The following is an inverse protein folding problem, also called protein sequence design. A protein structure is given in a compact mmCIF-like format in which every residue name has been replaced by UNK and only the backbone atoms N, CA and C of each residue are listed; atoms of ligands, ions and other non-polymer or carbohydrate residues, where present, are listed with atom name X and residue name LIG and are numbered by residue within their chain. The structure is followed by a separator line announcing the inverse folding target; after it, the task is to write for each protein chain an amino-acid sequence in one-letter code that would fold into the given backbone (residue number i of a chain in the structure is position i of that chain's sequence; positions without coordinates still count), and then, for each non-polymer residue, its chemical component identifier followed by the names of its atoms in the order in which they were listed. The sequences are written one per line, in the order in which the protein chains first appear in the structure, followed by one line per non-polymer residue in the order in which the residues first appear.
data_IF_954518253796
#
_entry.id   IF_954518253796
#
_cell.length_a   1.000
_cell.length_b   1.000
_cell.length_c   1.000
_cell.angle_alpha   90.00
_cell.angle_beta   90.00
_cell.angle_gamma   90.00
#
_symmetry.space_group_name_H-M   'P 1'
#
loop_
_entity.id
_entity.type
_entity.pdbx_description
1 polymer ?
#
# COMPACT_ATOMS: atom_id res chain seq x y z
N UNK A 1 -21.49 -30.74 2.33
CA UNK A 1 -20.06 -29.97 1.63
C UNK A 1 -19.84 -30.41 0.55
N UNK A 2 -19.18 -31.69 0.61
CA UNK A 2 -18.96 -32.31 -0.52
C UNK A 2 -19.60 -32.52 -1.68
N UNK A 3 -20.79 -32.60 -1.96
CA UNK A 3 -21.62 -32.69 -2.61
C UNK A 3 -22.06 -31.45 -3.81
N UNK A 4 -21.96 -30.52 -3.39
CA UNK A 4 -22.03 -29.32 -4.51
C UNK A 4 -20.62 -28.86 -4.58
N UNK A 5 -20.21 -27.83 -5.24
CA UNK A 5 -19.04 -27.04 -6.05
C UNK A 5 -19.04 -26.10 -5.01
N UNK A 6 -18.50 -24.66 -5.12
CA UNK A 6 -18.67 -23.45 -4.37
C UNK A 6 -19.13 -22.64 -5.04
N UNK A 7 -19.62 -22.53 -6.26
CA UNK A 7 -20.42 -22.05 -6.81
C UNK A 7 -21.63 -22.02 -6.52
N UNK A 8 -21.74 -23.38 -6.37
CA UNK A 8 -23.52 -24.02 -6.09
C UNK A 8 -23.95 -23.54 -4.33
N UNK A 9 -23.02 -24.10 -3.98
CA UNK A 9 -23.37 -23.20 -2.29
C UNK A 9 -23.49 -22.04 -2.33
N UNK A 10 -23.02 -20.92 -3.12
CA UNK A 10 -22.78 -19.43 -3.02
C UNK A 10 -24.15 -19.05 -3.45
N UNK A 11 -24.76 -19.87 -4.54
CA UNK A 11 -25.78 -19.52 -5.08
C UNK A 11 -26.86 -19.75 -4.23
N UNK A 12 -27.10 -20.98 -3.28
CA UNK A 12 -28.41 -21.61 -2.31
C UNK A 12 -27.97 -20.59 -1.07
N UNK A 13 -27.14 -20.22 -0.50
CA UNK A 13 -26.75 -19.83 0.58
C UNK A 13 -27.49 -18.16 0.49
N UNK A 14 -26.99 -17.46 -0.99
CA UNK A 14 -27.61 -16.09 -0.94
C UNK A 14 -29.07 -15.88 -1.29
N UNK A 15 -29.41 -16.90 -1.89
CA UNK A 15 -31.31 -17.24 -2.32
C UNK A 15 -31.95 -17.56 -0.61
N UNK A 16 -30.77 -17.97 0.37
CA UNK A 16 -31.58 -18.23 1.77
C UNK A 16 -31.11 -17.20 2.71
N UNK A 17 -30.66 -16.28 1.80
CA UNK A 17 -30.42 -14.79 2.89
C UNK A 17 -29.17 -15.11 3.66
N UNK A 18 -28.53 -16.27 3.39
CA UNK A 18 -27.42 -16.19 4.76
C UNK A 18 -26.20 -15.35 4.20
N UNK A 19 -25.67 -15.39 5.43
CA UNK A 19 -24.23 -14.40 4.95
C UNK A 19 -23.12 -15.13 4.55
N UNK A 20 -22.55 -15.62 3.57
CA UNK A 20 -21.73 -16.40 3.31
C UNK A 20 -20.25 -15.45 2.02
N UNK A 21 -19.44 -16.25 2.21
CA UNK A 21 -18.12 -15.78 1.32
C UNK A 21 -17.34 -16.66 1.01
N UNK A 22 -16.66 -16.53 -0.42
CA UNK A 22 -15.37 -17.22 -0.52
C UNK A 22 -14.35 -16.97 0.03
N UNK A 23 -13.47 -18.13 0.86
CA UNK A 23 -12.13 -18.24 1.60
C UNK A 23 -11.19 -17.77 0.13
N UNK A 24 -10.73 -16.28 -0.18
CA UNK A 24 -9.71 -15.99 -0.83
C UNK A 24 -8.29 -16.69 -0.29
N UNK A 25 -7.95 -17.10 -1.51
CA UNK A 25 -5.83 -17.19 -0.86
C UNK A 25 -5.41 -15.56 -1.42
N UNK A 26 -4.09 -15.18 -0.67
CA UNK A 26 -3.50 -14.21 -1.22
C UNK A 26 -3.51 -13.93 -2.44
N UNK A 27 -2.76 -14.43 -3.31
CA UNK A 27 -2.65 -14.17 -4.83
C UNK A 27 -4.03 -13.93 -5.43
N UNK A 28 -5.03 -14.55 -4.98
CA UNK A 28 -5.97 -14.07 -5.72
C UNK A 28 -6.51 -12.51 -5.16
N UNK A 29 -6.29 -12.29 -4.13
CA UNK A 29 -6.53 -10.91 -4.02
C UNK A 29 -6.47 -9.53 -4.60
N UNK A 30 -5.18 -9.73 -5.64
CA UNK A 30 -4.60 -8.71 -6.18
C UNK A 30 -5.54 -8.65 -7.32
N UNK A 31 -6.31 -9.21 -8.09
CA UNK A 31 -7.13 -8.97 -9.01
C UNK A 31 -8.79 -9.57 -8.36
N UNK A 32 -8.69 -8.94 -7.17
CA UNK A 32 -10.36 -9.34 -6.44
C UNK A 32 -11.41 -7.96 -6.50
N UNK A 33 -12.64 -7.67 -7.17
CA UNK A 33 -13.10 -6.72 -7.73
C UNK A 33 -13.70 -5.39 -6.42
N UNK A 34 -13.72 -6.10 -5.26
CA UNK A 34 -14.15 -5.46 -4.43
C UNK A 34 -12.84 -4.55 -4.03
N UNK A 35 -11.48 -4.97 -3.80
CA UNK A 35 -10.54 -3.95 -3.91
C UNK A 35 -10.39 -3.09 -4.83
N UNK A 36 -10.38 -3.13 -6.24
CA UNK A 36 -10.47 -2.67 -7.32
C UNK A 36 -11.61 -1.35 -6.87
N UNK A 37 -12.45 -1.72 -6.89
CA UNK A 37 -13.85 -1.11 -6.32
C UNK A 37 -13.54 0.09 -5.62
N UNK A 38 -12.85 -0.37 -4.22
CA UNK A 38 -12.21 0.62 -3.09
C UNK A 38 -11.05 1.33 -3.11
N UNK A 39 -10.29 0.68 -4.82
CA UNK A 39 -8.71 1.78 -4.63
C UNK A 39 -7.85 1.10 -3.84
N UNK A 40 -8.21 -0.14 -3.04
CA UNK A 40 -7.26 -0.16 -2.00
C UNK A 40 -5.75 -0.73 -2.09
N UNK A 41 -5.61 -1.01 -3.38
CA UNK A 41 -4.89 -1.38 -4.28
C UNK A 41 -3.63 -0.41 -5.06
N UNK A 42 -2.62 0.52 -4.37
CA UNK A 42 -1.83 1.43 -5.17
C UNK A 42 -0.91 0.83 -5.83
N UNK A 43 -0.70 1.22 -7.34
CA UNK A 43 0.44 1.05 -7.88
C UNK A 43 1.12 2.46 -8.02
N UNK A 44 2.47 2.15 -7.59
CA UNK A 44 3.50 3.36 -7.27
C UNK A 44 4.70 3.25 -7.94
N UNK A 45 5.51 3.69 -7.96
CA UNK A 45 6.91 4.02 -9.00
C UNK A 45 7.98 4.20 -7.40
N UNK A 46 8.57 3.07 -6.99
CA UNK A 46 10.16 3.28 -6.13
C UNK A 46 10.82 3.88 -7.45
N UNK A 47 11.76 4.51 -6.73
CA UNK A 47 13.37 5.23 -7.00
C UNK A 47 14.11 3.66 -7.32
N UNK A 48 14.33 3.39 -6.33
CA UNK A 48 14.97 1.88 -6.44
C UNK A 48 15.06 0.82 -7.09
N UNK A 49 13.94 0.24 -6.85
CA UNK A 49 13.06 -1.12 -6.96
C UNK A 49 11.85 -1.14 -8.17
N UNK A 50 11.41 -0.16 -8.72
CA UNK A 50 10.86 0.30 -10.22
C UNK A 50 9.13 0.13 -9.52
N UNK A 51 8.27 -0.05 -10.31
CA UNK A 51 7.14 -0.37 -10.06
C UNK A 51 6.46 -1.26 -9.07
N UNK A 52 5.52 -1.19 -7.66
CA UNK A 52 5.20 -1.70 -6.90
C UNK A 52 4.29 -1.53 -6.69
N UNK A 53 2.81 -2.57 -6.35
CA UNK A 53 2.04 -2.93 -5.40
C UNK A 53 1.59 -2.83 -4.40
N UNK A 54 0.98 -2.09 -3.86
CA UNK A 54 0.28 -2.17 -2.51
C UNK A 54 -0.97 -1.60 -1.79
N UNK A 55 -0.96 -2.15 -0.46
CA UNK A 55 -2.52 -2.08 -0.52
C UNK A 55 -2.39 -0.52 0.52
N UNK A 56 -3.14 0.63 -0.19
CA UNK A 56 -3.64 1.55 0.23
C UNK A 56 -4.38 1.83 1.71
N UNK A 57 -4.93 3.18 1.99
CA UNK A 57 -5.87 3.52 3.37
C UNK A 57 -6.48 2.45 3.31
N UNK A 58 -6.56 2.06 4.11
CA UNK A 58 -8.22 0.76 4.98
C UNK A 58 -9.85 1.70 5.02
N UNK A 59 -9.43 3.07 5.11
CA UNK A 59 -10.17 4.17 5.58
C UNK A 59 -9.83 5.33 4.96
N UNK A 60 -11.45 5.45 4.07
CA UNK A 60 -11.52 6.85 3.41
C UNK A 60 -12.19 7.60 4.38
N UNK A 61 -11.70 9.24 4.32
CA UNK A 61 -11.85 10.03 4.91
C UNK A 61 -12.93 11.31 4.33
N UNK A 62 -13.97 11.78 4.56
CA UNK A 62 -14.46 12.59 3.31
C UNK A 62 -14.10 14.13 3.34
N UNK A 63 -13.56 14.45 4.14
CA UNK A 63 -12.36 15.84 4.19
C UNK A 63 -11.38 15.84 3.96
N UNK A 64 -10.37 14.43 4.55
CA UNK A 64 -8.79 14.36 4.74
C UNK A 64 -8.63 13.18 3.54
N UNK A 65 -7.84 13.68 2.91
CA UNK A 65 -6.97 12.56 1.50
C UNK A 65 -5.58 11.60 2.60
N UNK A 66 -6.32 10.08 2.81
CA UNK A 66 -5.90 9.02 2.88
C UNK A 66 -5.06 8.49 2.03
N UNK A 67 -3.87 7.47 2.92
CA UNK A 67 -2.73 6.64 1.53
C UNK A 67 -1.72 7.37 1.22
N UNK A 68 -1.06 6.71 1.01
CA UNK A 68 0.45 7.36 0.45
C UNK A 68 0.52 8.06 -0.49
N UNK A 69 1.19 9.03 -0.99
CA UNK A 69 0.69 9.76 -2.26
C UNK A 69 2.44 9.51 -3.12
N UNK A 70 3.12 8.40 -2.55
CA UNK A 70 4.48 8.04 -3.27
C UNK A 70 4.78 7.15 -2.69
N UNK A 71 5.70 6.44 -3.13
CA UNK A 71 6.59 5.37 -2.58
C UNK A 71 7.63 5.17 -1.73
N UNK A 72 7.89 4.63 -1.03
CA UNK A 72 8.79 5.22 -0.16
C UNK A 72 10.24 5.41 -0.44
N UNK A 73 10.67 7.27 0.32
CA UNK A 73 11.83 6.78 -0.11
C UNK A 73 13.23 6.43 -0.12
N UNK A 74 13.77 6.14 -0.23
CA UNK A 74 15.24 5.23 -0.47
C UNK A 74 15.88 6.24 1.10
N UNK A 75 16.77 4.88 1.10
CA UNK A 75 17.44 5.79 2.69
C UNK A 75 18.07 6.49 2.27
N UNK A 76 18.27 8.14 3.31
CA UNK A 76 19.04 9.22 3.05
C UNK A 76 18.34 9.91 1.66
N UNK A 77 17.29 9.76 1.21
CA UNK A 77 16.86 10.72 -0.01
C UNK A 77 16.35 12.28 0.25
N UNK A 78 16.01 12.21 1.25
CA UNK A 78 15.44 13.93 2.54
C UNK A 78 16.28 14.35 3.20
N UNK A 79 17.69 13.67 3.40
CA UNK A 79 19.12 14.22 4.52
C UNK A 79 19.38 15.31 3.89
N UNK A 80 19.52 15.75 3.03
CA UNK A 80 20.27 16.72 2.67
C UNK A 80 18.58 18.34 2.70
N UNK A 81 17.90 18.47 2.11
CA UNK A 81 16.65 18.69 2.29
C UNK A 81 16.06 18.79 3.83
N UNK A 82 16.29 18.20 4.56
CA UNK A 82 15.86 17.95 6.13
C UNK A 82 16.72 19.07 6.92
N UNK A 83 18.29 18.62 6.45
CA UNK A 83 19.13 19.46 7.60
C UNK A 83 19.29 20.65 6.95
N UNK A 84 19.16 21.31 5.86
CA UNK A 84 18.65 22.52 5.27
C UNK A 84 17.75 23.49 5.75
N UNK A 85 16.59 22.69 5.87
CA UNK A 85 15.56 23.39 6.87
C UNK A 85 15.40 23.62 8.36
N UNK A 86 16.32 22.66 8.64
CA UNK A 86 16.93 22.74 10.21
C UNK A 86 17.45 24.14 9.83
N UNK A 87 18.27 24.92 9.18
CA UNK A 87 19.81 25.58 9.05
C UNK A 87 20.79 25.25 9.62
N UNK A 88 20.78 24.28 8.57
CA UNK A 88 22.53 23.81 8.98
C UNK A 88 23.06 24.76 7.34
N UNK A 89 24.33 25.11 7.17
CA UNK A 89 25.04 25.22 6.29
C UNK A 89 25.45 24.14 5.70
N UNK A 90 25.47 24.43 4.21
CA UNK A 90 26.08 23.27 3.12
C UNK A 90 27.67 22.49 3.79
N UNK A 91 28.37 22.93 4.29
CA UNK A 91 29.22 23.14 5.16
C UNK A 91 29.28 21.83 6.28
N UNK A 92 28.48 22.23 6.88
CA UNK A 92 28.32 21.31 8.15
C UNK A 92 27.56 19.69 7.76
N UNK A 93 26.33 20.03 6.72
CA UNK A 93 25.51 18.63 6.38
C UNK A 93 26.75 18.24 5.23
N UNK A 94 27.97 18.44 4.68
CA UNK A 94 29.06 17.62 4.53
C UNK A 94 29.63 16.80 5.22
N UNK A 95 30.26 17.84 6.72
CA UNK A 95 30.60 16.95 7.31
C UNK A 95 30.28 16.01 7.85
N UNK A 96 29.03 16.24 8.20
CA UNK A 96 27.77 15.14 9.14
C UNK A 96 27.60 13.88 8.17
N UNK A 97 27.53 14.10 6.83
CA UNK A 97 27.05 13.05 5.81
C UNK A 97 28.77 11.93 5.90
N UNK A 98 30.29 13.02 5.95
CA UNK A 98 30.91 12.32 5.81
C UNK A 98 31.43 11.67 7.28
N UNK A 99 31.18 11.69 8.08
CA UNK A 99 31.26 11.34 9.44
C UNK A 99 30.33 10.00 9.69
N UNK A 100 29.26 10.17 9.35
CA UNK A 100 27.66 9.61 8.84
C UNK A 100 28.47 7.92 7.99
N UNK A 101 29.71 8.14 7.52
CA UNK A 101 29.87 7.05 6.35
C UNK A 101 31.36 6.43 7.09
N UNK A 102 31.33 6.79 7.86
CA UNK A 102 33.24 5.99 8.35
C UNK A 102 32.54 4.98 9.75
#
# INVERSE_FOLDING_TARGET
MRERTMDEWMEALDAAGAPASRVNLPEELADEPQLEALGLLLDLEHELTGPERMVGALVEMSESATGARRAAPPLGRDTVEVLTEAGFSVAEIEALTQAARA
#
